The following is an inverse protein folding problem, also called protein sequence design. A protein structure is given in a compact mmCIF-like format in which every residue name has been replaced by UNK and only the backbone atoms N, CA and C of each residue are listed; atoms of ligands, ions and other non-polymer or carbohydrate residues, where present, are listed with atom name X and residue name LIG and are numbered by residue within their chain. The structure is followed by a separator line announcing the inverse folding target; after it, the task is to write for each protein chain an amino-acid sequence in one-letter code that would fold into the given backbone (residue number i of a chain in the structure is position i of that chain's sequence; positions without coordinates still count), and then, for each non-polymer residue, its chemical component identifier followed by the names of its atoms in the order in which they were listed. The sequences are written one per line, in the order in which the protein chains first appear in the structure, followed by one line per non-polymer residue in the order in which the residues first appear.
data_IF_745234066202
#
_entry.id   IF_745234066202
#
_cell.length_a   1.000
_cell.length_b   1.000
_cell.length_c   1.000
_cell.angle_alpha   90.00
_cell.angle_beta   90.00
_cell.angle_gamma   90.00
#
_symmetry.space_group_name_H-M   'P 1'
#
loop_
_entity.id
_entity.type
_entity.pdbx_description
1 polymer ?
#
# COMPACT_ATOMS: atom_id res chain seq x y z
N UNK A 1 9.60 -8.98 2.15
CA UNK A 1 9.34 -9.65 1.49
C UNK A 1 7.60 -10.18 2.08
N UNK A 2 7.28 -10.61 1.27
CA UNK A 2 5.49 -11.01 1.01
C UNK A 2 5.52 -12.29 1.62
N UNK A 3 4.40 -12.90 1.82
CA UNK A 3 4.65 -14.23 2.51
C UNK A 3 4.42 -15.63 0.97
N UNK A 4 4.76 -16.65 0.81
CA UNK A 4 4.70 -17.57 0.54
C UNK A 4 4.16 -18.90 1.47
N UNK A 5 3.47 -20.36 0.34
CA UNK A 5 3.44 -21.47 0.98
C UNK A 5 4.67 -21.37 1.86
N UNK A 6 4.48 -21.86 3.31
CA UNK A 6 5.59 -22.29 3.95
C UNK A 6 5.98 -24.03 3.88
N UNK A 7 6.89 -24.38 4.68
CA UNK A 7 7.38 -25.80 4.60
C UNK A 7 7.86 -26.41 5.95
N UNK A 8 7.46 -25.73 7.06
CA UNK A 8 7.28 -26.12 8.30
C UNK A 8 5.84 -25.80 9.18
N UNK A 9 5.50 -27.06 9.93
CA UNK A 9 4.50 -26.24 10.80
C UNK A 9 4.66 -26.35 11.84
N UNK A 10 3.96 -25.16 13.04
CA UNK A 10 2.48 -25.14 12.51
C UNK A 10 1.98 -23.95 11.43
N UNK A 11 1.09 -24.46 10.58
CA UNK A 11 0.56 -23.94 9.22
C UNK A 11 -0.74 -22.75 10.05
N UNK A 12 -0.98 -22.06 9.31
CA UNK A 12 -2.09 -21.07 9.32
C UNK A 12 -2.66 -20.62 7.67
N UNK A 13 -3.90 -20.90 7.82
CA UNK A 13 -4.38 -20.14 6.40
C UNK A 13 -5.02 -18.80 6.71
N UNK A 14 -4.35 -18.34 5.37
CA UNK A 14 -4.19 -16.46 5.79
C UNK A 14 -4.61 -15.85 4.49
N UNK A 15 -4.99 -14.91 3.95
CA UNK A 15 -5.35 -14.24 2.88
C UNK A 15 -4.50 -13.22 2.62
N UNK A 16 -4.14 -13.39 1.15
CA UNK A 16 -2.75 -12.58 1.06
C UNK A 16 -2.95 -11.84 -0.59
N UNK A 17 -3.11 -10.33 0.32
CA UNK A 17 -3.20 -9.10 -1.04
C UNK A 17 -2.00 -8.89 -2.19
N UNK A 18 -2.80 -9.03 -3.34
CA UNK A 18 -1.76 -8.63 -4.08
C UNK A 18 -1.93 -7.90 -4.80
N UNK A 19 -1.30 -7.13 -6.05
CA UNK A 19 -1.62 -5.95 -6.55
C UNK A 19 -2.78 -6.26 -7.57
N UNK A 20 -2.98 -7.59 -7.85
CA UNK A 20 -4.67 -7.89 -8.45
C UNK A 20 -5.92 -7.33 -7.81
N UNK A 21 -5.57 -7.36 -5.90
CA UNK A 21 -6.58 -6.89 -5.12
C UNK A 21 -6.67 -5.15 -5.59
N UNK A 22 -6.09 -4.17 -5.99
CA UNK A 22 -5.45 -3.19 -5.99
C UNK A 22 -6.92 -2.46 -7.24
N UNK A 23 -7.24 -1.50 -6.65
CA UNK A 23 -8.32 -1.48 -7.45
C UNK A 23 -7.77 0.12 -8.22
N UNK A 24 -8.77 0.77 -9.71
CA UNK A 24 -7.99 2.14 -10.31
C UNK A 24 -8.07 3.23 -9.18
N UNK A 25 -9.25 3.35 -8.39
CA UNK A 25 -9.28 4.14 -7.39
C UNK A 25 -8.81 4.47 -5.80
N UNK A 26 -7.91 3.42 -6.42
CA UNK A 26 -6.41 3.02 -5.10
C UNK A 26 -7.01 2.71 -3.91
N UNK A 27 -8.31 1.39 -3.81
CA UNK A 27 -8.96 0.76 -3.00
C UNK A 27 -8.52 -0.51 -2.86
N UNK A 28 -8.50 -1.36 -1.83
CA UNK A 28 -8.72 -2.93 -1.91
C UNK A 28 -9.84 -3.24 -2.15
N UNK A 29 -9.94 -4.34 -3.06
CA UNK A 29 -11.03 -5.31 -3.47
C UNK A 29 -10.73 -6.47 -2.64
N UNK A 30 -11.51 -6.98 -1.62
CA UNK A 30 -11.28 -8.03 -1.23
C UNK A 30 -12.05 -9.16 -1.65
N UNK A 31 -12.65 -9.38 -2.95
CA UNK A 31 -13.79 -10.29 -3.76
C UNK A 31 -12.67 -11.37 -4.00
N UNK A 32 -11.65 -11.28 -4.55
CA UNK A 32 -10.95 -12.06 -4.89
C UNK A 32 -9.72 -12.17 -4.28
N UNK A 33 -9.55 -12.26 -2.71
CA UNK A 33 -7.92 -12.91 -2.31
C UNK A 33 -7.88 -13.92 -2.14
N UNK A 34 -6.68 -14.38 -2.31
CA UNK A 34 -6.94 -15.57 -2.59
C UNK A 34 -5.92 -16.04 -1.13
N UNK A 35 -6.03 -17.00 -0.69
CA UNK A 35 -6.08 -17.92 1.02
C UNK A 35 -4.60 -19.07 0.69
N UNK A 36 -3.80 -18.79 1.34
CA UNK A 36 -2.37 -20.03 1.32
C UNK A 36 -2.28 -20.28 2.61
N UNK A 37 -1.76 -21.64 2.66
CA UNK A 37 -1.02 -22.09 4.14
C UNK A 37 0.08 -22.24 4.21
N UNK A 38 0.62 -20.82 5.32
CA UNK A 38 1.33 -20.58 5.60
C UNK A 38 2.14 -20.67 6.91
N UNK A 39 3.61 -20.90 7.07
CA UNK A 39 4.28 -20.74 8.82
C UNK A 39 3.20 -20.09 9.76
N UNK A 40 2.61 -20.28 11.13
CA UNK A 40 2.50 -18.95 12.01
C UNK A 40 3.45 -18.61 12.70
N UNK A 41 4.90 -19.00 12.56
CA UNK A 41 5.66 -17.98 13.03
C UNK A 41 5.99 -17.08 11.88
N UNK A 42 6.10 -16.87 10.23
CA UNK A 42 6.37 -16.50 9.25
C UNK A 42 4.97 -15.22 9.38
N UNK A 43 4.09 -15.80 9.72
CA UNK A 43 2.74 -14.83 9.46
C UNK A 43 2.78 -14.20 10.57
N UNK A 44 2.99 -14.32 11.79
CA UNK A 44 3.21 -13.30 12.96
C UNK A 44 4.19 -11.97 12.79
N UNK A 45 5.15 -12.46 11.57
CA UNK A 45 6.13 -11.49 11.77
C UNK A 45 5.36 -10.78 10.28
N UNK A 46 4.96 -10.74 9.57
CA UNK A 46 4.23 -10.15 7.85
C UNK A 46 2.68 -10.07 8.22
N UNK A 47 1.88 -10.23 8.87
CA UNK A 47 0.50 -9.29 9.28
C UNK A 47 0.49 -8.09 8.70
N UNK A 48 -0.72 -7.88 8.41
CA UNK A 48 -1.25 -6.28 7.88
C UNK A 48 -1.72 -5.85 9.58
N UNK A 49 -1.58 -4.63 9.95
CA UNK A 49 -2.18 -4.11 10.74
C UNK A 49 -2.95 -2.93 10.46
N UNK A 50 -3.89 -2.30 10.88
CA UNK A 50 -4.93 -0.90 10.32
C UNK A 50 -3.59 0.06 10.22
N UNK A 51 -3.75 0.84 9.48
CA UNK A 51 -3.02 2.05 8.89
C UNK A 51 -1.23 1.61 8.29
N UNK A 52 -1.62 0.39 7.85
CA UNK A 52 -0.36 -0.27 6.84
C UNK A 52 -0.24 0.65 5.35
N UNK A 53 0.42 1.06 4.98
CA UNK A 53 0.72 1.11 3.58
C UNK A 53 0.75 -0.02 2.74
N UNK A 54 0.35 -0.71 1.79
CA UNK A 54 0.44 -1.96 0.93
C UNK A 54 1.00 -1.12 -0.51
N UNK A 55 2.36 -1.47 -0.69
CA UNK A 55 3.11 -0.81 -1.91
C UNK A 55 3.19 -1.65 -3.05
N UNK A 56 2.89 -1.33 -4.06
CA UNK A 56 3.25 -2.37 -4.79
C UNK A 56 4.80 -2.22 -5.37
N UNK A 57 5.72 -3.36 -5.68
CA UNK A 57 6.90 -2.99 -5.57
C UNK A 57 7.17 -3.77 -7.05
N UNK A 58 6.76 -4.44 -7.48
CA UNK A 58 7.13 -5.64 -8.84
C UNK A 58 5.74 -5.58 -9.52
N UNK A 59 5.82 -5.63 -10.43
CA UNK A 59 4.86 -6.01 -11.70
C UNK A 59 4.17 -5.00 -12.41
N UNK A 60 4.15 -3.77 -12.59
CA UNK A 60 4.83 -2.20 -13.36
C UNK A 60 4.86 -2.31 -14.51
N UNK A 61 4.77 -1.44 -15.60
CA UNK A 61 4.57 -1.54 -17.15
C UNK A 61 5.19 0.17 -17.20
N UNK A 62 5.83 0.58 -18.61
CA UNK A 62 5.85 1.89 -18.53
C UNK A 62 4.51 3.07 -18.45
N UNK A 63 3.84 2.37 -18.79
CA UNK A 63 1.84 2.79 -18.72
C UNK A 63 1.85 2.73 -16.87
N UNK A 64 1.52 1.92 -16.43
CA UNK A 64 1.84 1.37 -15.22
C UNK A 64 2.42 1.03 -14.24
N UNK A 65 2.92 2.50 -13.80
CA UNK A 65 4.29 1.99 -13.00
C UNK A 65 4.27 1.41 -11.77
N UNK A 66 5.06 0.94 -10.88
CA UNK A 66 4.95 0.69 -9.78
C UNK A 66 5.06 1.75 -8.83
N UNK A 67 5.14 1.36 -7.32
CA UNK A 67 4.41 1.90 -6.13
C UNK A 67 3.09 2.76 -6.16
N UNK A 68 2.22 2.05 -6.97
CA UNK A 68 1.38 2.29 -6.74
C UNK A 68 0.74 1.89 -4.96
N UNK A 69 -0.03 2.47 -4.24
CA UNK A 69 -0.20 2.28 -2.26
C UNK A 69 -1.04 2.10 -2.09
N UNK A 70 -1.65 1.31 -1.44
CA UNK A 70 -3.04 1.75 -0.96
C UNK A 70 -2.63 1.54 0.56
N UNK A 71 -3.80 2.59 0.99
CA UNK A 71 -3.58 2.38 2.78
C UNK A 71 -4.60 1.20 3.48
N UNK A 72 -3.79 0.15 4.28
CA UNK A 72 -5.05 -0.69 4.68
C UNK A 72 -5.65 -0.67 6.15
N UNK A 73 -6.88 -0.04 5.71
CA UNK A 73 -7.99 -0.25 7.24
C UNK A 73 -9.15 -1.01 7.65
N UNK A 74 -8.71 -2.63 7.19
CA UNK A 74 -8.96 -3.08 7.75
C UNK A 74 -8.43 -4.28 9.46
N UNK A 75 -8.84 -5.09 9.11
CA UNK A 75 -8.25 -5.76 10.94
C UNK A 75 -7.59 -6.05 11.02
N UNK A 76 -6.05 -5.97 11.90
CA UNK A 76 -4.89 -6.04 12.47
C UNK A 76 -4.91 -7.67 12.10
N UNK A 77 -4.18 -8.16 11.86
CA UNK A 77 -3.46 -9.83 12.18
C UNK A 77 -4.60 -10.67 11.38
N UNK A 78 -5.26 -10.10 10.20
CA UNK A 78 -6.08 -11.21 9.74
C UNK A 78 -5.63 -11.82 8.01
N UNK A 79 -4.95 -10.46 7.46
CA UNK A 79 -4.29 -10.56 6.10
C UNK A 79 -2.96 -10.22 6.16
N UNK A 80 -2.39 -10.70 5.25
CA UNK A 80 -0.82 -10.81 4.96
C UNK A 80 -0.46 -10.14 3.57
N UNK A 81 0.52 -9.68 3.04
CA UNK A 81 0.97 -8.84 1.45
C UNK A 81 1.76 -10.24 0.73
N UNK A 82 1.41 -10.12 -1.00
CA UNK A 82 2.65 -10.99 -1.43
C UNK A 82 3.93 -10.51 -1.63
N UNK A 83 4.24 -10.96 -2.41
CA UNK A 83 5.79 -11.14 -2.96
C UNK A 83 6.12 -9.62 -3.94
N UNK A 84 4.60 -9.31 -4.32
CA UNK A 84 4.73 -8.31 -5.62
C UNK A 84 4.63 -7.06 -4.64
N UNK A 85 4.35 -7.11 -3.53
CA UNK A 85 3.92 -5.80 -2.83
C UNK A 85 4.81 -5.69 -1.59
N UNK A 86 4.67 -4.98 -0.70
CA UNK A 86 5.56 -4.51 0.87
C UNK A 86 4.79 -3.78 1.25
N UNK A 87 4.83 -3.94 3.02
CA UNK A 87 4.15 -3.62 3.57
C UNK A 87 4.98 -1.75 4.26
N UNK A 88 4.96 -0.45 4.77
CA UNK A 88 5.39 0.19 5.17
C UNK A 88 4.37 0.73 6.60
N UNK A 89 4.99 0.38 7.28
CA UNK A 89 4.26 1.06 8.56
C UNK A 89 4.67 1.68 9.91
N UNK A 90 4.03 3.24 9.90
CA UNK A 90 5.12 4.26 10.63
C UNK A 90 4.97 3.78 11.96
N UNK A 91 6.32 4.04 12.74
CA UNK A 91 7.23 3.32 13.62
C UNK A 91 6.28 4.89 14.87
N UNK A 92 5.77 5.85 14.61
CA UNK A 92 5.41 6.54 15.64
C UNK A 92 4.58 7.45 14.63
N UNK A 93 2.86 7.33 15.41
CA UNK A 93 2.02 7.90 14.95
C UNK A 93 2.03 9.71 15.56
N UNK A 94 2.86 10.25 16.75
CA UNK A 94 2.86 11.42 17.00
C UNK A 94 3.96 12.25 16.29
N UNK A 95 4.14 11.47 15.16
CA UNK A 95 5.55 11.95 14.04
C UNK A 95 4.50 12.46 12.75
N UNK A 96 4.21 11.17 12.09
CA UNK A 96 3.61 11.00 11.22
C UNK A 96 2.29 9.84 11.09
N UNK A 97 1.05 10.99 10.50
CA UNK A 97 -0.10 9.78 10.58
C UNK A 97 0.05 8.76 9.07
N UNK A 98 -0.14 7.90 9.25
CA UNK A 98 -0.27 6.57 8.31
C UNK A 98 -1.30 7.22 6.88
N UNK A 99 -2.16 8.18 7.13
CA UNK A 99 -3.24 8.62 5.85
C UNK A 99 -2.88 9.44 5.62
N UNK A 100 -1.52 10.52 6.02
CA UNK A 100 -0.98 11.59 5.66
C UNK A 100 0.14 10.80 4.65
N UNK A 101 0.66 9.41 5.26
CA UNK A 101 1.64 9.82 4.14
C UNK A 101 1.04 8.84 2.98
N UNK A 102 0.33 8.02 3.42
CA UNK A 102 -0.66 7.54 2.40
C UNK A 102 -0.50 8.26 0.88
N UNK A 103 -1.67 9.73 1.09
CA UNK A 103 -1.53 10.57 0.32
C UNK A 103 -0.49 11.50 -0.63
N UNK A 104 0.56 11.54 0.62
CA UNK A 104 1.29 11.75 0.23
C UNK A 104 2.56 11.14 -1.12
N UNK A 105 2.25 9.82 -0.31
CA UNK A 105 2.84 8.97 -2.13
C UNK A 105 1.78 9.03 -3.48
N UNK A 106 0.83 9.20 -3.10
CA UNK A 106 -0.43 8.90 -3.92
C UNK A 106 -0.08 10.28 -4.64
N UNK A 107 -0.09 11.25 -3.85
CA UNK A 107 0.18 12.64 -5.18
C UNK A 107 1.25 12.04 -5.73
N UNK A 108 2.45 11.77 -5.33
CA UNK A 108 3.58 11.70 -6.19
C UNK A 108 3.58 10.19 -7.06
N UNK A 109 2.86 9.61 -6.90
CA UNK A 109 2.54 8.46 -7.94
C UNK A 109 1.73 9.15 -8.83
N UNK A 110 0.37 9.91 -8.67
CA UNK A 110 -0.02 10.76 -9.41
C UNK A 110 0.33 11.52 -10.54
N UNK A 111 1.90 11.94 -9.63
CA UNK A 111 3.07 13.22 -10.45
C UNK A 111 2.89 12.41 -11.39
N UNK A 112 3.82 11.18 -11.38
CA UNK A 112 4.48 10.39 -11.94
C UNK A 112 5.88 10.32 -11.39
N UNK A 113 6.44 10.61 -10.52
CA UNK A 113 7.62 10.66 -9.73
C UNK A 113 7.81 9.10 -9.58
N UNK A 114 7.27 8.15 -9.38
CA UNK A 114 7.32 6.93 -9.40
C UNK A 114 8.19 6.08 -10.60
N UNK A 115 8.03 6.70 -11.72
CA UNK A 115 9.02 6.20 -13.25
C UNK A 115 10.05 5.99 -12.97
N UNK A 116 10.67 7.41 -11.86
CA UNK A 116 12.13 7.62 -11.66
C UNK A 116 12.51 6.65 -10.59
N UNK A 117 11.33 6.02 -9.85
CA UNK A 117 11.86 4.78 -9.02
C UNK A 117 11.94 3.92 -9.41
N UNK A 118 11.81 3.39 -10.67
CA UNK A 118 11.47 2.20 -11.37
C UNK A 118 12.66 1.39 -11.75
N UNK A 119 12.55 0.06 -12.28
CA UNK A 119 14.13 -0.13 -13.23
C UNK A 119 13.80 0.52 -14.22
N UNK A 120 14.35 0.02 -15.21
CA UNK A 120 14.34 0.44 -16.88
C UNK A 120 14.76 -0.70 -17.72
N UNK A 121 14.56 -1.93 -17.49
CA UNK A 121 14.96 -3.35 -18.29
C UNK A 121 13.78 -3.73 -18.59
N UNK A 122 13.91 -4.32 -19.99
CA UNK A 122 12.50 -4.58 -20.72
C UNK A 122 11.68 -5.85 -19.81
N UNK A 123 10.46 -5.94 -20.03
CA UNK A 123 9.62 -6.57 -19.26
C UNK A 123 9.13 -5.94 -18.23
N UNK A 124 8.90 -6.90 -16.97
CA UNK A 124 8.39 -6.49 -15.34
C UNK A 124 9.36 -5.29 -14.56
N UNK A 125 9.05 -4.27 -14.62
CA UNK A 125 9.26 -3.33 -13.64
C UNK A 125 9.50 -3.25 -11.90
N UNK A 126 10.36 -3.30 -11.46
CA UNK A 126 10.46 -3.51 -10.53
C UNK A 126 10.48 -1.92 -9.90
N UNK A 127 10.28 -1.47 -8.46
CA UNK A 127 10.59 -0.72 -7.71
C UNK A 127 11.80 -0.46 -7.12
N UNK A 128 12.83 0.66 -7.41
CA UNK A 128 13.91 0.07 -6.77
C UNK A 128 14.13 1.27 -5.44
N UNK A 129 13.97 0.08 -4.42
CA UNK A 129 13.62 0.89 -2.98
C UNK A 129 14.68 1.70 -2.38
N UNK A 130 15.63 1.65 -2.61
CA UNK A 130 16.66 2.33 -1.84
C UNK A 130 16.28 4.47 -2.81
N UNK A 131 15.66 4.13 -4.01
CA UNK A 131 15.42 5.63 -4.22
C UNK A 131 14.33 5.71 -3.43
N UNK A 132 13.21 4.83 -3.26
CA UNK A 132 11.89 5.01 -2.73
C UNK A 132 11.37 5.46 -0.96
N UNK A 133 12.31 4.70 -0.63
CA UNK A 133 12.70 4.96 0.81
C UNK A 133 13.45 5.77 1.16
N UNK A 134 14.32 6.44 0.08
CA UNK A 134 14.89 7.97 0.61
C UNK A 134 14.11 8.44 0.03
N UNK A 135 13.27 9.11 -0.55
CA UNK A 135 12.49 10.28 -0.99
C UNK A 135 11.90 10.91 0.50
N UNK A 136 11.96 12.04 0.26
CA UNK A 136 12.34 13.34 0.74
C UNK A 136 10.87 13.42 1.19
N UNK A 137 9.99 13.52 2.88
CA UNK A 137 8.97 13.85 2.58
C UNK A 137 9.14 15.17 3.69
N UNK A 138 8.40 16.35 3.13
CA UNK A 138 7.94 17.62 3.89
C UNK A 138 6.87 16.91 4.58
N UNK A 139 7.46 17.06 5.91
CA UNK A 139 6.06 16.64 7.19
C UNK A 139 6.14 17.88 7.99
N UNK A 140 4.61 18.75 7.90
CA UNK A 140 4.14 19.67 8.80
C UNK A 140 3.62 18.84 10.19
N UNK A 141 3.48 19.84 11.18
CA UNK A 141 3.02 19.42 12.34
C UNK A 141 1.92 18.98 12.24
N UNK A 142 1.60 17.93 12.87
CA UNK A 142 0.80 16.70 13.39
C UNK A 142 -0.95 17.87 13.02
N UNK A 143 -0.99 18.56 13.59
CA UNK A 143 -2.36 19.25 13.92
C UNK A 143 -2.70 20.11 11.94
N UNK A 144 -1.29 20.00 11.14
CA UNK A 144 -1.60 20.77 10.02
C UNK A 144 -1.55 18.82 8.65
N UNK A 145 -0.93 17.75 9.54
CA UNK A 145 -1.29 16.68 8.88
C UNK A 145 -3.17 16.26 8.86
N UNK A 146 -3.64 16.55 9.81
CA UNK A 146 -4.76 16.27 10.01
C UNK A 146 -5.83 17.13 9.19
N UNK A 147 -5.29 18.45 9.31
CA UNK A 147 -6.23 19.45 8.57
C UNK A 147 -6.34 19.17 7.03
N UNK A 148 -4.97 18.71 6.79
CA UNK A 148 -4.41 18.24 5.40
C UNK A 148 -5.82 16.93 4.73
N UNK A 149 -5.66 15.81 5.63
CA UNK A 149 -6.42 14.71 5.52
C UNK A 149 -7.99 15.29 5.62
N UNK A 150 -8.26 15.75 6.69
CA UNK A 150 -9.81 16.17 6.65
C UNK A 150 -10.20 17.09 5.57
N UNK A 151 -9.09 17.79 4.62
CA UNK A 151 -9.61 18.37 3.33
C UNK A 151 -9.68 17.49 2.37
N UNK A 152 -8.79 17.04 2.44
CA UNK A 152 -8.91 15.39 1.39
C UNK A 152 -9.77 14.98 1.01
N UNK A 153 -10.37 14.23 2.23
CA UNK A 153 -11.61 13.25 2.33
C UNK A 153 -12.63 14.34 2.12
N UNK A 154 -13.00 15.19 2.41
CA UNK A 154 -13.84 16.11 2.14
C UNK A 154 -14.26 16.32 1.00
N UNK A 155 -13.28 16.70 -0.04
CA UNK A 155 -12.98 17.28 -1.64
C UNK A 155 -13.95 15.56 -1.91
N UNK A 156 -12.94 14.23 -1.65
CA UNK A 156 -13.74 13.25 -2.31
C UNK A 156 -14.88 12.79 -1.75
N UNK A 157 -15.04 12.83 -0.59
CA UNK A 157 -16.67 12.67 -0.46
C UNK A 157 -17.85 13.78 -1.35
N UNK A 158 -16.98 14.73 -1.59
CA UNK A 158 -17.62 15.86 -2.58
C UNK A 158 -18.14 15.39 -3.70
N UNK A 159 -16.63 15.04 -4.37
CA UNK A 159 -17.00 14.43 -5.80
C UNK A 159 -17.48 13.06 -6.05
N UNK A 160 -17.71 12.26 -4.68
CA UNK A 160 -18.06 10.75 -4.89
C UNK A 160 -19.75 11.30 -5.53
N UNK A 161 -20.40 12.20 -4.50
CA UNK A 161 -21.75 12.33 -3.94
C UNK A 161 -21.82 13.27 -5.51
N UNK A 162 -21.02 14.12 -6.40
CA UNK A 162 -22.06 14.47 -7.79
C UNK A 162 -21.64 13.45 -8.57
N UNK A 163 -20.62 12.59 -8.66
CA UNK A 163 -20.57 11.28 -9.60
C UNK A 163 -21.82 10.88 -9.14
N UNK A 164 -22.29 10.33 -8.09
CA UNK A 164 -23.32 9.34 -7.93
C UNK A 164 -24.49 10.05 -8.32
N UNK A 165 -24.68 10.89 -8.26
CA UNK A 165 -25.56 12.17 -8.91
C UNK A 165 -25.65 12.11 -10.71
N UNK A 166 -25.09 11.37 -11.35
CA UNK A 166 -24.78 11.49 -13.17
C UNK A 166 -25.36 10.13 -13.37
#
# INVERSE_FOLDING_TARGET
NGLWKGKKEPFVNVGVIRNANFTKDFKLDYSNIEYIDVEQRTFAKRHLENGDLIVEKSGGSDNNPVGRTILYEGKSGVFSFSNFTMALRTRNNNIVLSKFLYYYILAKYQKGDMRLMQTQTTGLRNLILDKFLSMPIHLPPLSEQKRIIDRIETIFTSLDMIMGSL
#
